data_IF_269291809733
#
_entry.id   IF_269291809733
#
_cell.length_a   1.000
_cell.length_b   1.000
_cell.length_c   1.000
_cell.angle_alpha   90.00
_cell.angle_beta   90.00
_cell.angle_gamma   90.00
#
_symmetry.space_group_name_H-M   'P 1'
#
loop_
_entity.id
_entity.type
_entity.pdbx_description
1 polymer ?
#
# COMPACT_ATOMS: atom_id res chain seq x y z
N UNK A 1 -9.05 20.21 -23.20
CA UNK A 1 -9.31 21.74 -23.04
C UNK A 1 -10.34 21.97 -22.50
N UNK A 2 -11.07 22.84 -22.18
CA UNK A 2 -12.61 23.13 -21.62
C UNK A 2 -13.25 23.26 -23.20
N UNK A 3 -13.98 23.21 -22.83
CA UNK A 3 -15.51 23.38 -24.02
C UNK A 3 -15.29 24.78 -24.80
N UNK A 4 -15.26 26.07 -23.67
CA UNK A 4 -15.29 26.91 -23.81
C UNK A 4 -13.59 27.71 -23.72
N UNK A 5 -12.60 28.11 -24.44
CA UNK A 5 -11.72 28.47 -24.29
C UNK A 5 -11.43 29.61 -23.93
N UNK A 6 -11.17 30.07 -22.39
CA UNK A 6 -10.93 31.32 -22.24
C UNK A 6 -10.51 32.40 -23.57
N UNK A 7 -10.75 33.66 -23.18
CA UNK A 7 -9.97 34.62 -24.51
C UNK A 7 -9.12 35.05 -24.33
N UNK A 8 -8.15 35.11 -22.54
CA UNK A 8 -6.48 34.77 -22.61
C UNK A 8 -6.02 34.00 -22.84
N UNK A 9 -6.77 33.00 -23.71
CA UNK A 9 -5.77 32.00 -23.90
C UNK A 9 -5.87 31.93 -25.38
N UNK A 10 -4.18 31.79 -25.90
CA UNK A 10 -3.76 31.60 -27.35
C UNK A 10 -3.61 29.79 -27.22
N UNK A 11 -4.17 28.83 -28.22
CA UNK A 11 -4.24 27.42 -27.99
C UNK A 11 -3.52 27.21 -29.43
N UNK A 12 -2.53 26.72 -29.77
CA UNK A 12 -1.46 26.66 -30.93
C UNK A 12 -1.78 24.80 -30.47
N UNK A 13 -1.97 24.30 -31.85
CA UNK A 13 -1.35 22.76 -32.51
C UNK A 13 -0.13 22.51 -31.74
N UNK A 14 0.49 21.67 -31.51
CA UNK A 14 1.76 20.93 -31.60
C UNK A 14 1.69 20.23 -31.71
N UNK A 15 1.07 18.62 -31.99
CA UNK A 15 0.84 17.16 -32.36
C UNK A 15 -0.36 16.96 -32.33
N UNK A 16 -0.66 15.79 -33.23
CA UNK A 16 -2.09 14.88 -33.20
C UNK A 16 -2.55 15.19 -31.94
N UNK A 17 -2.14 15.17 -30.66
CA UNK A 17 -2.37 14.73 -29.35
C UNK A 17 -2.61 15.89 -28.53
N UNK A 18 -1.57 16.63 -28.34
CA UNK A 18 -1.32 17.76 -27.70
C UNK A 18 -1.15 19.35 -28.37
N UNK A 19 -2.00 20.45 -27.57
CA UNK A 19 -1.52 21.62 -27.89
C UNK A 19 -0.94 22.18 -27.29
N UNK A 20 -0.25 23.47 -27.31
CA UNK A 20 0.55 24.81 -26.56
C UNK A 20 -0.24 25.11 -26.57
N UNK A 21 -0.92 25.53 -24.98
CA UNK A 21 -1.51 27.01 -24.16
C UNK A 21 -0.86 27.82 -23.68
N UNK A 22 -0.53 29.42 -24.56
CA UNK A 22 -0.03 30.39 -23.95
C UNK A 22 -1.11 31.59 -23.36
N UNK A 23 -1.26 31.61 -21.98
CA UNK A 23 -2.31 32.18 -21.53
C UNK A 23 -1.33 33.57 -21.41
N UNK A 24 -2.53 34.65 -21.87
CA UNK A 24 -1.94 36.54 -21.78
C UNK A 24 -2.24 36.99 -20.76
N UNK A 25 -1.65 38.03 -20.31
CA UNK A 25 -2.25 38.67 -18.87
C UNK A 25 -1.82 38.02 -17.69
N UNK A 26 -1.97 39.08 -16.50
CA UNK A 26 -1.81 38.38 -15.38
C UNK A 26 -2.53 37.51 -14.87
N UNK A 27 -2.23 36.38 -14.42
CA UNK A 27 -2.83 35.54 -14.08
C UNK A 27 -2.29 35.23 -12.72
N UNK A 28 -3.18 34.71 -11.55
CA UNK A 28 -3.23 34.37 -10.17
C UNK A 28 -3.33 32.75 -9.84
N UNK A 29 -2.13 32.23 -9.43
CA UNK A 29 -2.22 30.92 -9.01
C UNK A 29 -2.10 30.48 -7.53
N UNK A 30 -2.82 29.79 -7.37
CA UNK A 30 -2.86 29.79 -5.75
C UNK A 30 -2.01 28.35 -5.44
N UNK A 31 -1.12 28.31 -5.32
CA UNK A 31 0.02 27.37 -4.86
C UNK A 31 -0.02 26.77 -3.42
N UNK A 32 -1.09 25.83 -3.41
CA UNK A 32 -0.86 25.20 -1.41
C UNK A 32 0.65 25.13 -1.41
N UNK A 33 1.39 25.88 0.05
CA UNK A 33 3.00 25.80 0.00
C UNK A 33 2.56 24.50 1.10
N UNK A 34 1.66 24.60 1.88
CA UNK A 34 1.76 23.45 3.42
C UNK A 34 0.42 23.60 3.71
N UNK A 35 -0.14 22.67 4.23
CA UNK A 35 -0.67 22.35 5.55
C UNK A 35 -0.45 21.71 6.71
N UNK A 36 -0.99 22.60 8.04
CA UNK A 36 -0.42 21.76 9.38
C UNK A 36 -1.33 21.29 9.67
N UNK A 37 -1.10 20.14 10.46
CA UNK A 37 -2.16 19.66 11.00
C UNK A 37 -2.11 19.97 12.37
N UNK A 38 -3.27 19.89 13.25
CA UNK A 38 -3.33 19.65 14.98
C UNK A 38 -1.91 18.72 15.56
N UNK A 39 -2.63 17.41 15.10
CA UNK A 39 -1.58 16.12 15.31
C UNK A 39 -0.21 16.27 14.93
N UNK A 40 0.54 16.08 15.73
CA UNK A 40 2.18 16.39 15.15
C UNK A 40 2.98 15.25 15.99
N UNK A 41 2.38 13.86 15.98
CA UNK A 41 3.13 12.72 16.28
C UNK A 41 2.34 11.20 15.02
N UNK A 42 3.08 10.90 14.80
CA UNK A 42 2.73 9.49 13.89
C UNK A 42 3.76 8.61 14.36
N UNK A 43 3.57 7.01 14.15
CA UNK A 43 3.93 5.92 14.69
C UNK A 43 4.98 6.12 12.75
N UNK A 44 6.22 5.57 13.42
CA UNK A 44 7.41 6.68 12.65
C UNK A 44 8.14 4.82 12.64
N UNK A 45 9.28 4.22 11.44
CA UNK A 45 10.08 3.25 12.09
C UNK A 45 11.48 3.61 12.61
N UNK A 46 12.06 2.84 13.48
CA UNK A 46 13.73 3.52 14.09
C UNK A 46 14.49 4.18 12.65
N UNK A 47 14.92 5.06 13.53
CA UNK A 47 15.68 6.48 12.66
C UNK A 47 17.00 5.21 12.40
N UNK A 48 17.18 4.76 10.54
CA UNK A 48 18.06 4.31 10.13
C UNK A 48 17.60 2.86 9.56
N UNK A 49 16.59 2.50 10.23
CA UNK A 49 15.91 1.09 9.40
C UNK A 49 15.19 1.19 8.02
N UNK A 50 15.55 0.38 7.64
CA UNK A 50 14.75 0.16 6.14
C UNK A 50 14.26 -1.16 6.07
N UNK A 51 13.00 -1.52 5.94
CA UNK A 51 12.50 -3.32 5.76
C UNK A 51 12.93 -3.38 4.40
N UNK A 52 12.86 -2.36 3.33
CA UNK A 52 12.98 -2.06 1.98
C UNK A 52 14.70 -2.73 1.59
N UNK A 53 15.50 -2.67 2.72
CA UNK A 53 16.82 -3.28 2.55
C UNK A 53 17.02 -4.54 2.48
N UNK A 54 16.37 -5.56 3.41
CA UNK A 54 16.42 -7.06 4.05
C UNK A 54 16.15 -7.83 2.82
N UNK A 55 15.17 -7.16 1.80
CA UNK A 55 14.82 -8.54 0.91
C UNK A 55 15.10 -7.39 -0.24
N UNK A 56 14.71 -8.36 -1.82
CA UNK A 56 14.60 -7.89 -2.91
C UNK A 56 13.58 -6.84 -3.38
N UNK A 57 13.07 -5.92 -2.69
CA UNK A 57 12.06 -4.98 -2.63
C UNK A 57 12.02 -3.53 -3.41
N UNK A 58 12.77 -3.73 -4.50
CA UNK A 58 13.10 -2.43 -5.26
C UNK A 58 11.51 -2.48 -6.04
N UNK A 59 11.07 -1.22 -5.84
CA UNK A 59 9.91 -0.67 -6.35
C UNK A 59 8.64 -1.38 -5.39
N UNK A 60 9.09 -1.70 -4.50
CA UNK A 60 7.81 -1.80 -3.57
C UNK A 60 7.14 -1.16 -2.88
N UNK A 61 5.98 -0.97 -2.75
CA UNK A 61 5.38 -0.04 -1.82
C UNK A 61 5.59 0.01 -0.09
N UNK A 62 5.86 0.92 0.51
CA UNK A 62 6.54 1.15 1.98
C UNK A 62 5.79 -0.59 2.68
N UNK A 63 4.39 -0.53 2.49
CA UNK A 63 3.18 -1.24 3.32
C UNK A 63 3.85 -2.16 2.96
N UNK A 64 4.26 -2.88 1.87
CA UNK A 64 4.13 -4.49 1.39
C UNK A 64 5.49 -5.08 1.93
N UNK A 65 6.35 -3.87 1.78
CA UNK A 65 8.04 -3.91 2.81
C UNK A 65 7.94 -3.95 4.02
N UNK A 66 6.77 -3.52 4.82
CA UNK A 66 7.14 -3.18 6.07
C UNK A 66 5.78 -4.90 6.60
N UNK A 67 5.00 -5.28 5.43
CA UNK A 67 4.47 -6.96 5.48
C UNK A 67 5.35 -7.96 5.38
N UNK A 68 6.17 -7.94 4.35
CA UNK A 68 7.00 -8.96 4.82
C UNK A 68 8.36 -9.18 5.89
N UNK A 69 8.52 -7.73 6.36
CA UNK A 69 9.46 -7.72 7.17
C UNK A 69 8.96 -8.19 8.34
N UNK A 70 7.74 -7.73 8.85
CA UNK A 70 6.83 -8.32 9.63
C UNK A 70 6.72 -9.60 10.02
N UNK A 71 6.21 -10.05 8.88
CA UNK A 71 6.29 -11.53 8.60
C UNK A 71 7.38 -12.07 8.72
N UNK A 72 8.53 -12.07 8.82
CA UNK A 72 9.96 -12.65 9.05
C UNK A 72 10.29 -12.65 10.09
N UNK A 73 10.00 -11.48 11.17
CA UNK A 73 9.79 -11.67 12.79
C UNK A 73 9.40 -11.93 13.34
N UNK A 74 7.67 -11.64 12.85
CA UNK A 74 7.00 -12.80 13.61
C UNK A 74 7.70 -14.52 13.48
N UNK A 75 8.27 -15.16 12.61
CA UNK A 75 8.42 -16.39 12.50
C UNK A 75 9.99 -16.10 13.77
N UNK A 76 11.03 -15.44 13.22
CA UNK A 76 12.00 -15.32 14.21
C UNK A 76 11.35 -15.45 15.57
N UNK A 77 10.61 -14.41 15.88
CA UNK A 77 10.13 -14.25 17.38
C UNK A 77 9.73 -15.82 18.06
N UNK A 78 8.76 -16.80 17.42
CA UNK A 78 7.91 -17.93 17.77
C UNK A 78 8.76 -18.86 18.54
N UNK A 79 10.45 -18.75 18.44
CA UNK A 79 11.53 -19.95 18.53
C UNK A 79 11.57 -21.08 17.82
N UNK A 80 10.82 -21.48 17.15
CA UNK A 80 10.55 -22.53 16.18
C UNK A 80 11.35 -22.45 15.21
N UNK A 81 12.19 -23.37 14.54
CA UNK A 81 13.01 -23.39 13.54
C UNK A 81 11.80 -23.53 12.64
N UNK A 82 11.66 -22.99 11.40
CA UNK A 82 10.80 -22.48 10.45
C UNK A 82 11.24 -24.09 9.24
N UNK A 83 12.02 -24.34 9.16
CA UNK A 83 12.67 -25.69 7.92
C UNK A 83 11.68 -26.83 8.87
N UNK A 84 11.89 -26.88 10.02
CA UNK A 84 11.02 -28.13 11.09
C UNK A 84 9.84 -27.86 10.96
N UNK A 85 9.00 -26.81 10.34
CA UNK A 85 7.90 -26.81 10.47
C UNK A 85 7.34 -27.20 9.25
N UNK A 86 8.01 -26.32 8.00
CA UNK A 86 7.83 -26.76 6.38
C UNK A 86 8.19 -28.53 6.57
N UNK A 87 9.16 -29.17 7.53
CA UNK A 87 9.02 -30.51 7.14
C UNK A 87 7.60 -31.64 7.35
N UNK A 88 6.71 -30.71 8.66
CA UNK A 88 5.87 -31.23 9.12
C UNK A 88 4.59 -30.78 8.71
N UNK A 89 4.27 -29.81 8.30
CA UNK A 89 3.10 -29.43 7.82
C UNK A 89 3.04 -28.93 6.18
N UNK A 90 1.77 -29.80 5.71
CA UNK A 90 1.72 -29.42 4.17
C UNK A 90 1.89 -27.90 3.97
N UNK A 91 2.00 -27.80 2.25
CA UNK A 91 2.36 -26.31 2.16
C UNK A 91 0.71 -25.87 1.63
N UNK A 92 0.12 -26.89 1.33
CA UNK A 92 -1.73 -27.03 1.49
C UNK A 92 -2.31 -26.51 3.14
N UNK A 93 -1.42 -26.74 3.65
CA UNK A 93 -2.00 -26.39 5.11
C UNK A 93 -1.31 -25.28 5.68
N UNK A 94 -0.78 -24.47 5.25
CA UNK A 94 -0.51 -23.16 5.71
C UNK A 94 -1.02 -21.89 5.22
N UNK A 95 -1.69 -20.99 5.62
CA UNK A 95 -2.45 -20.27 5.21
C UNK A 95 -2.40 -18.44 5.56
N UNK A 96 -2.56 -17.49 4.62
CA UNK A 96 -2.13 -15.95 4.98
C UNK A 96 -3.12 -15.33 4.88
N UNK A 97 -3.44 -14.53 5.86
CA UNK A 97 -4.84 -13.64 5.81
C UNK A 97 -4.09 -12.42 6.49
N UNK A 98 -3.70 -11.25 5.11
CA UNK A 98 -3.24 -10.12 5.51
C UNK A 98 -3.83 -8.95 4.94
N UNK A 99 -4.07 -7.94 5.09
CA UNK A 99 -4.02 -6.65 3.98
C UNK A 99 -4.20 -5.34 4.61
N UNK A 100 -3.90 -4.57 3.73
CA UNK A 100 -4.32 -3.21 4.16
C UNK A 100 -5.54 -2.21 3.56
N UNK A 101 -6.14 -1.83 4.72
CA UNK A 101 -7.61 -1.12 4.60
C UNK A 101 -7.38 0.03 3.34
N UNK A 102 -5.93 0.82 3.09
CA UNK A 102 -6.37 2.19 2.40
C UNK A 102 -5.23 1.20 1.11
N UNK A 103 -5.04 0.20 1.19
CA UNK A 103 -4.07 -0.18 -0.24
C UNK A 103 -2.65 0.38 0.21
N UNK A 104 -2.01 0.46 -1.02
CA UNK A 104 -0.78 0.94 -1.12
C UNK A 104 -0.99 2.09 -1.98
N UNK A 105 -0.83 3.28 -1.17
CA UNK A 105 -1.22 4.66 -1.75
C UNK A 105 -0.11 5.82 -2.01
N UNK A 106 1.45 5.39 -1.52
CA UNK A 106 2.40 5.72 -1.81
C UNK A 106 2.66 5.71 -3.49
N UNK A 107 3.92 6.29 -3.43
CA UNK A 107 4.13 6.37 -5.24
C UNK A 107 4.50 5.32 -6.15
N UNK A 108 4.65 4.15 -5.00
CA UNK A 108 5.21 3.25 -5.76
C UNK A 108 4.02 2.20 -6.12
N UNK A 109 3.08 2.38 -5.56
CA UNK A 109 1.67 1.18 -5.24
C UNK A 109 0.56 2.91 -6.20
N UNK A 110 -1.01 2.74 -5.99
CA UNK A 110 -1.82 3.37 -6.57
C UNK A 110 -1.91 4.67 -6.58
N UNK A 111 -1.00 5.54 -5.66
CA UNK A 111 -1.01 7.10 -5.53
C UNK A 111 -0.21 7.29 -6.59
N UNK A 112 1.33 6.36 -7.16
CA UNK A 112 1.56 6.70 -8.31
C UNK A 112 0.97 7.01 -9.52
N UNK A 113 0.02 5.81 -9.49
CA UNK A 113 -0.25 5.78 -10.61
C UNK A 113 -1.71 6.72 -10.58
N UNK A 114 -2.03 7.33 -9.83
CA UNK A 114 -3.30 8.36 -9.98
C UNK A 114 -1.96 9.97 -10.28
N UNK A 115 -1.08 10.08 -9.66
CA UNK A 115 -0.12 11.11 -9.84
C UNK A 115 1.02 10.98 -11.14
N UNK A 116 0.69 9.59 -11.71
CA UNK A 116 1.63 10.05 -13.15
C UNK A 116 1.13 11.56 -13.60
N UNK A 117 0.14 11.07 -14.18
CA UNK A 117 -0.22 12.01 -15.48
C UNK A 117 -0.23 13.26 -14.96
N UNK A 118 -0.44 13.65 -13.58
CA UNK A 118 -0.28 15.66 -13.31
C UNK A 118 0.97 15.43 -13.58
N UNK A 119 2.20 15.12 -12.96
CA UNK A 119 3.75 14.66 -12.76
C UNK A 119 4.27 14.80 -14.23
N UNK A 120 3.20 14.45 -15.23
CA UNK A 120 4.19 14.50 -16.93
C UNK A 120 4.73 13.34 -16.93
N UNK A 121 4.59 12.11 -15.76
CA UNK A 121 5.34 11.03 -16.04
C UNK A 121 4.22 9.47 -16.57
N UNK A 122 4.86 8.71 -17.07
CA UNK A 122 4.26 7.76 -17.69
C UNK A 122 3.60 6.81 -16.06
N UNK A 123 2.58 6.29 -16.96
CA UNK A 123 2.43 5.06 -15.38
C UNK A 123 2.82 3.80 -15.19
N UNK A 124 3.81 3.34 -14.60
CA UNK A 124 3.93 2.04 -14.71
C UNK A 124 2.89 0.89 -14.43
N UNK A 125 3.10 0.07 -15.38
CA UNK A 125 2.89 -1.10 -15.51
C UNK A 125 2.31 -1.87 -14.02
N UNK A 126 3.23 -1.52 -12.99
CA UNK A 126 3.14 -1.95 -11.56
C UNK A 126 2.22 -1.45 -10.64
N UNK A 127 2.05 -0.53 -10.86
CA UNK A 127 1.40 0.89 -10.24
C UNK A 127 0.37 0.34 -9.68
N UNK A 128 -0.45 -0.35 -10.40
CA UNK A 128 -2.21 -0.95 -10.25
C UNK A 128 -1.96 -2.27 -9.45
N UNK A 129 -1.36 -3.25 -9.85
CA UNK A 129 -1.27 -4.83 -9.02
C UNK A 129 -0.51 -4.34 -7.62
N UNK A 130 0.50 -3.65 -7.34
CA UNK A 130 0.86 -3.71 -6.11
C UNK A 130 -0.01 -2.44 -5.25
N UNK A 131 -0.65 -1.53 -5.75
CA UNK A 131 -1.57 -1.11 -4.82
C UNK A 131 -2.49 -1.30 -4.47
N UNK A 132 -2.88 -3.32 -4.93
CA UNK A 132 -3.92 -3.51 -3.77
C UNK A 132 -4.30 -3.81 -2.26
N UNK A 133 -5.35 -3.67 -1.91
CA UNK A 133 -5.34 -3.54 -0.24
C UNK A 133 -4.88 -5.46 -0.10
N UNK A 134 -5.09 -6.43 -0.48
CA UNK A 134 -4.71 -7.64 -0.26
C UNK A 134 -3.25 -7.98 -0.56
N UNK A 135 -2.89 -7.31 -0.78
CA UNK A 135 -1.09 -7.49 -1.83
C UNK A 135 0.09 -8.26 -0.58
N UNK A 136 -0.28 -7.73 0.85
CA UNK A 136 -0.04 -7.77 2.21
C UNK A 136 -0.18 -9.37 2.10
N UNK A 137 -1.18 -10.04 1.93
CA UNK A 137 -1.10 -11.36 2.16
C UNK A 137 0.11 -12.31 1.13
N UNK A 138 -0.18 -12.00 -0.55
CA UNK A 138 0.44 -12.43 -1.55
C UNK A 138 1.63 -12.37 -1.47
N UNK A 139 2.34 -11.32 -0.77
CA UNK A 139 4.29 -10.65 -0.64
C UNK A 139 4.64 -11.54 0.52
N UNK A 140 3.85 -11.66 1.29
CA UNK A 140 3.93 -12.51 2.67
C UNK A 140 4.37 -14.02 1.96
N UNK A 141 3.26 -14.68 1.73
CA UNK A 141 3.27 -15.92 1.06
C UNK A 141 4.35 -15.79 -0.09
N UNK A 142 4.55 -14.89 -0.93
CA UNK A 142 5.90 -15.30 -2.09
C UNK A 142 7.33 -14.95 -1.29
N UNK A 143 6.97 -14.39 -0.45
CA UNK A 143 8.98 -14.50 0.65
C UNK A 143 8.83 -14.66 1.03
N UNK A 144 8.15 -14.81 2.23
CA UNK A 144 8.22 -15.91 3.43
C UNK A 144 7.79 -17.38 3.62
N UNK A 145 6.62 -17.61 3.10
CA UNK A 145 6.22 -18.63 3.58
C UNK A 145 6.51 -20.19 2.42
N UNK A 146 5.87 -19.22 1.12
CA UNK A 146 6.01 -20.60 -0.35
C UNK A 146 4.89 -21.56 0.33
N UNK A 147 3.83 -21.38 0.45
CA UNK A 147 2.59 -22.20 0.84
C UNK A 147 1.46 -21.94 -0.43
N UNK A 148 0.71 -22.97 -0.02
CA UNK A 148 -0.41 -23.14 -1.29
C UNK A 148 -1.58 -23.19 -0.28
N UNK A 149 -1.90 -23.19 0.44
CA UNK A 149 -3.10 -22.42 1.22
C UNK A 149 -3.97 -21.10 1.03
N UNK A 150 -4.61 -21.18 2.06
CA UNK A 150 -5.53 -20.07 1.54
C UNK A 150 -4.57 -18.86 2.00
N UNK A 151 -5.20 -17.97 0.54
CA UNK A 151 -3.78 -16.43 0.78
C UNK A 151 -5.21 -15.50 0.47
N UNK A 152 -4.95 -14.32 0.99
CA UNK A 152 -6.09 -13.04 0.87
C UNK A 152 -5.85 -11.88 2.14
N UNK A 153 -7.52 -11.47 2.09
CA UNK A 153 -7.61 -11.05 3.33
C UNK A 153 -9.09 -10.41 3.41
N UNK A 154 -9.23 -10.27 4.40
CA UNK A 154 -10.81 -10.02 4.93
C UNK A 154 -10.63 -8.13 5.23
N UNK A 155 -11.16 -7.17 4.79
CA UNK A 155 -11.23 -5.86 5.44
C UNK A 155 -12.41 -5.47 5.67
N UNK A 156 -11.74 -4.39 7.12
CA UNK A 156 -12.76 -3.98 7.62
C UNK A 156 -12.22 -2.73 8.33
N UNK A 157 -11.56 -1.91 7.55
CA UNK A 157 -11.16 -0.49 8.14
C UNK A 157 -10.00 -0.40 9.33
N UNK A 158 -9.95 -0.11 10.16
CA UNK A 158 -9.26 -0.12 11.62
C UNK A 158 -9.48 -1.52 11.95
N UNK A 159 -10.24 -2.10 11.51
CA UNK A 159 -11.03 -3.77 12.31
C UNK A 159 -9.91 -4.99 11.43
N UNK A 160 -9.41 -4.44 10.16
CA UNK A 160 -9.02 -5.63 9.00
C UNK A 160 -8.45 -6.48 9.65
N UNK A 161 -7.39 -6.40 11.10
CA UNK A 161 -6.57 -7.42 11.52
C UNK A 161 -7.60 -8.03 12.24
N UNK A 162 -8.66 -8.10 12.78
CA UNK A 162 -9.52 -8.64 13.46
C UNK A 162 -10.23 -9.79 12.57
N UNK A 163 -10.75 -9.05 11.38
CA UNK A 163 -11.18 -10.10 10.91
C UNK A 163 -10.05 -11.32 9.73
N UNK A 164 -9.09 -10.89 9.66
CA UNK A 164 -7.76 -11.83 9.40
C UNK A 164 -7.41 -12.83 10.71
N UNK A 165 -7.85 -12.55 11.23
CA UNK A 165 -7.65 -13.44 12.78
C UNK A 165 -9.07 -14.42 12.75
N UNK A 166 -9.97 -13.76 12.57
CA UNK A 166 -11.22 -14.64 12.51
C UNK A 166 -10.91 -16.00 11.58
N UNK A 167 -10.42 -15.37 10.76
CA UNK A 167 -10.47 -16.02 9.02
C UNK A 167 -9.27 -17.48 9.55
N UNK A 168 -8.65 -17.03 9.99
CA UNK A 168 -7.69 -17.84 10.52
C UNK A 168 -7.84 -18.91 11.43
N UNK A 169 -8.82 -18.39 12.25
CA UNK A 169 -9.03 -18.97 13.69
C UNK A 169 -9.73 -20.32 13.05
N UNK A 170 -10.99 -19.84 12.36
CA UNK A 170 -11.83 -20.22 11.37
C UNK A 170 -11.14 -21.83 10.84
N UNK A 171 -10.51 -21.69 9.97
CA UNK A 171 -9.61 -22.40 9.44
C UNK A 171 -8.59 -23.43 9.80
N UNK A 172 -8.08 -22.86 11.00
CA UNK A 172 -7.54 -23.87 12.06
C UNK A 172 -8.64 -24.66 12.64
N UNK A 173 -9.71 -24.17 13.15
CA UNK A 173 -10.84 -25.21 14.10
C UNK A 173 -11.63 -26.09 12.77
N UNK A 174 -11.32 -25.50 11.37
CA UNK A 174 -11.99 -26.22 10.31
C UNK A 174 -11.29 -27.54 9.96
N UNK A 175 -9.69 -27.61 10.32
CA UNK A 175 -9.11 -28.61 9.68
C UNK A 175 -8.47 -28.44 8.60
N UNK A 176 -8.67 -26.92 7.96
CA UNK A 176 -7.92 -26.28 6.53
C UNK A 176 -6.84 -26.03 6.74
N UNK A 177 -6.16 -25.60 7.73
CA UNK A 177 -4.97 -25.49 8.14
C UNK A 177 -4.45 -25.75 9.49
N UNK A 178 -3.22 -25.81 9.52
CA UNK A 178 -2.08 -26.38 10.91
C UNK A 178 -1.36 -25.27 11.16
N UNK A 179 -1.25 -24.28 10.27
CA UNK A 179 -0.50 -23.01 9.88
C UNK A 179 -0.79 -21.58 9.68
N UNK A 180 -1.20 -20.85 10.41
CA UNK A 180 -2.31 -19.72 9.62
C UNK A 180 -1.28 -18.28 9.89
N UNK A 181 -0.64 -17.71 9.06
CA UNK A 181 -0.01 -15.98 9.36
C UNK A 181 -1.56 -15.50 9.38
N UNK A 182 -1.30 -14.04 9.95
CA UNK A 182 -2.56 -13.36 10.26
C UNK A 182 -1.73 -11.94 10.40
N UNK A 183 -2.22 -10.54 9.79
CA UNK A 183 -1.70 -9.36 9.64
C UNK A 183 -2.96 -8.71 9.38
N UNK A 184 -2.22 -6.90 9.37
CA UNK A 184 -2.46 -6.27 8.92
C UNK A 184 -1.05 -5.20 8.90
N UNK A 185 -1.10 -4.42 7.71
CA UNK A 185 0.15 -3.42 7.68
C UNK A 185 -0.23 -2.09 7.23
N UNK A 186 -0.34 -0.87 7.48
CA UNK A 186 -1.01 0.31 6.72
C UNK A 186 0.84 1.11 6.85
N UNK A 187 0.57 1.51 6.15
CA UNK A 187 1.86 3.02 5.83
C UNK A 187 1.26 4.07 5.46
N UNK A 188 0.04 5.20 6.17
CA UNK A 188 -0.71 5.77 5.31
C UNK A 188 -0.28 7.60 5.92
N UNK A 189 1.04 7.32 6.24
CA UNK A 189 1.21 8.89 6.45
C UNK A 189 1.68 9.85 5.25
N UNK A 190 0.88 9.59 4.34
CA UNK A 190 1.30 10.88 3.10
C UNK A 190 0.64 11.51 3.09
N UNK A 191 0.64 12.71 2.72
CA UNK A 191 0.09 14.07 2.64
C UNK A 191 -1.74 13.48 2.22
N UNK A 192 -1.98 12.70 0.94
CA UNK A 192 -3.26 12.57 1.03
C UNK A 192 -4.14 11.75 1.82
N UNK A 193 -3.74 10.96 2.62
CA UNK A 193 -4.31 10.32 3.80
C UNK A 193 -4.70 11.16 4.45
N UNK A 194 -3.53 11.90 5.02
CA UNK A 194 -3.53 12.31 6.07
C UNK A 194 -4.58 13.64 6.15
N UNK A 195 -5.10 14.62 4.61
CA UNK A 195 -5.83 14.95 4.72
C UNK A 195 -7.41 14.42 4.65
N UNK A 196 -7.15 13.33 3.86
CA UNK A 196 -8.64 12.73 4.30
C UNK A 196 -9.20 12.11 6.20
N UNK A 197 -7.71 11.53 6.63
CA UNK A 197 -8.29 11.65 8.21
C UNK A 197 -8.23 12.68 8.85
N UNK A 198 -8.07 14.02 8.67
CA UNK A 198 -8.25 15.28 9.01
C UNK A 198 -9.66 15.66 8.72
N UNK A 199 -10.34 15.30 7.42
CA UNK A 199 -12.05 15.82 7.18
C UNK A 199 -12.36 14.81 7.12
N UNK A 200 -12.50 13.73 8.32
CA UNK A 200 -13.25 12.92 8.75
C UNK A 200 -13.15 12.94 10.25
N UNK A 201 -12.65 13.92 10.99
CA UNK A 201 -12.35 14.51 12.32
C UNK A 201 -11.69 12.97 13.53
N UNK A 202 -10.65 12.23 12.21
CA UNK A 202 -10.09 10.75 12.34
C UNK A 202 -8.97 11.43 13.02
N UNK A 203 -7.86 12.27 13.09
CA UNK A 203 -6.84 13.10 13.77
C UNK A 203 -6.94 13.40 14.79
N UNK A 204 -6.66 12.72 15.96
CA UNK A 204 -6.87 13.32 17.10
C UNK A 204 -5.61 13.83 17.75
#
# INVERSE_FOLDING_TARGET
LPAVIPSDWVVTPSTVTHVHVKIVGQQEFLLPTHREFEVKAAGQLPTGFDPGTLYPSRNHPRGLQMSVYAASDALGSIGLDWETVRRHVAIDQMSVYAGSAMGQLDGAGTGGMLKARYLGQRVSAKFCPLGFAEMPADFVNAYVLGSLGGTGASLGACASFLYNLRLGIEDIRQGRARVVFVGAAEAPVTPEIMEGYAAMGALA
#
